data_IF_662017753574
#
_entry.id   IF_662017753574
#
_cell.length_a   1.000
_cell.length_b   1.000
_cell.length_c   1.000
_cell.angle_alpha   90.00
_cell.angle_beta   90.00
_cell.angle_gamma   90.00
#
_symmetry.space_group_name_H-M   'P 1'
#
loop_
_entity.id
_entity.type
_entity.pdbx_description
1 polymer ?
#
# COMPACT_ATOMS: atom_id res chain seq x y z
N UNK A 1 -10.35 -0.73 -5.23
CA UNK A 1 -9.84 0.26 -4.57
C UNK A 1 -8.67 1.21 -4.87
N UNK A 2 -8.78 2.19 -4.86
CA UNK A 2 -7.52 3.32 -4.75
C UNK A 2 -6.62 3.24 -4.15
N UNK A 3 -5.12 4.10 -3.93
CA UNK A 3 -4.29 3.80 -3.57
C UNK A 3 -4.58 4.27 -1.52
N UNK A 4 -4.89 5.05 -2.06
CA UNK A 4 -5.77 5.71 -0.64
C UNK A 4 -7.06 4.90 0.12
N UNK A 5 -7.36 4.38 -0.56
CA UNK A 5 -8.42 3.74 0.04
C UNK A 5 -8.37 2.24 0.78
N UNK A 6 -7.14 1.80 0.04
CA UNK A 6 -6.02 0.49 0.79
C UNK A 6 -5.86 1.06 1.95
N UNK A 7 -4.77 2.30 1.81
CA UNK A 7 -4.08 2.44 3.34
C UNK A 7 -4.88 2.96 4.34
N UNK A 8 -6.37 3.68 4.01
CA UNK A 8 -7.22 4.32 5.05
C UNK A 8 -7.68 2.44 5.40
N UNK A 9 -8.05 1.79 4.61
CA UNK A 9 -8.05 0.18 5.00
C UNK A 9 -7.24 -0.41 5.91
N UNK A 10 -5.91 -0.33 5.53
CA UNK A 10 -4.62 -0.75 6.73
C UNK A 10 -4.83 -0.12 8.08
N UNK A 11 -4.70 1.16 8.14
CA UNK A 11 -4.87 2.01 8.95
C UNK A 11 -5.78 1.51 9.89
N UNK A 12 -7.25 0.97 9.63
CA UNK A 12 -8.25 0.92 10.61
C UNK A 12 -7.73 -1.05 10.61
N UNK A 13 -7.28 -1.30 10.25
CA UNK A 13 -6.86 -2.82 10.83
C UNK A 13 -6.38 -2.49 11.43
N UNK A 14 -5.40 -1.60 11.65
CA UNK A 14 -3.83 -1.34 12.58
C UNK A 14 -4.67 -1.02 13.43
N UNK A 15 -5.76 0.16 14.07
CA UNK A 15 -6.32 0.64 15.16
C UNK A 15 -7.25 -0.96 15.46
N UNK A 16 -8.10 -1.47 14.79
CA UNK A 16 -8.44 -2.64 16.03
C UNK A 16 -7.70 -3.29 16.33
N UNK A 17 -6.58 -3.96 15.84
CA UNK A 17 -5.90 -4.41 16.23
C UNK A 17 -4.76 -3.88 18.00
N UNK A 18 -4.59 -2.73 17.82
CA UNK A 18 -3.59 -1.94 18.54
C UNK A 18 -4.67 -1.42 20.09
N UNK A 19 -6.03 -1.36 19.67
CA UNK A 19 -7.16 -1.20 20.62
C UNK A 19 -7.65 -2.25 20.93
N UNK A 20 -7.28 -3.69 20.79
CA UNK A 20 -7.25 -5.05 20.86
C UNK A 20 -8.91 -5.27 21.23
N UNK A 21 -10.11 -4.40 20.29
CA UNK A 21 -11.44 -4.73 19.80
C UNK A 21 -11.85 -5.64 19.26
N UNK A 22 -10.66 -6.85 18.52
CA UNK A 22 -10.55 -8.06 17.99
C UNK A 22 -10.13 -9.52 19.08
N UNK A 23 -10.79 -10.45 19.02
CA UNK A 23 -10.10 -11.42 19.45
C UNK A 23 -9.06 -12.02 18.67
N UNK A 24 -8.49 -13.02 19.38
CA UNK A 24 -7.13 -13.19 18.58
C UNK A 24 -7.51 -14.41 17.05
N UNK A 25 -8.80 -14.76 17.37
CA UNK A 25 -9.52 -15.73 15.93
C UNK A 25 -9.93 -14.49 14.74
N UNK A 26 -10.48 -13.23 15.45
CA UNK A 26 -10.88 -12.21 14.88
C UNK A 26 -9.66 -11.75 14.08
N UNK A 27 -8.47 -11.43 14.87
CA UNK A 27 -7.16 -10.83 14.19
C UNK A 27 -6.58 -11.73 13.18
N UNK A 28 -6.81 -12.90 13.05
CA UNK A 28 -5.96 -13.58 12.01
C UNK A 28 -6.41 -13.33 10.88
N UNK A 29 -7.56 -13.13 10.59
CA UNK A 29 -7.95 -12.57 9.13
C UNK A 29 -8.04 -11.75 8.69
N UNK A 30 -7.94 -10.71 9.68
CA UNK A 30 -7.89 -9.55 9.17
C UNK A 30 -6.16 -8.57 9.20
N UNK A 31 -5.32 -9.57 9.96
CA UNK A 31 -3.71 -9.59 9.73
C UNK A 31 -3.51 -10.41 8.24
N UNK A 32 -3.30 -11.46 7.69
CA UNK A 32 -3.98 -11.96 6.21
C UNK A 32 -4.07 -10.70 5.31
N UNK A 33 -5.43 -9.95 5.66
CA UNK A 33 -5.77 -8.80 5.11
C UNK A 33 -5.05 -7.64 4.95
N UNK A 34 -4.46 -7.16 6.08
CA UNK A 34 -3.56 -6.24 5.96
C UNK A 34 -1.97 -7.14 5.17
N UNK A 35 -1.91 -8.15 5.14
CA UNK A 35 -0.69 -8.36 4.40
C UNK A 35 -0.93 -8.62 2.82
N UNK A 36 -2.34 -8.79 2.57
CA UNK A 36 -2.19 -8.86 0.94
C UNK A 36 -2.80 -6.98 0.62
N UNK A 37 -3.03 -6.14 1.35
CA UNK A 37 -3.20 -4.95 1.80
C UNK A 37 -1.33 -4.13 1.12
N UNK A 38 -0.94 -4.43 2.30
CA UNK A 38 0.43 -4.23 2.47
C UNK A 38 1.01 -4.59 0.91
N UNK A 39 0.54 -5.43 0.77
CA UNK A 39 1.78 -6.26 -1.10
C UNK A 39 1.56 -5.44 -2.58
N UNK A 40 0.04 -5.19 -2.39
CA UNK A 40 -0.66 -4.60 -3.70
C UNK A 40 -0.22 -2.56 -3.33
N UNK A 41 -0.22 -2.29 -2.08
CA UNK A 41 0.19 -1.13 -1.84
C UNK A 41 1.56 -1.03 -2.29
N UNK A 42 2.76 -1.52 -1.79
CA UNK A 42 4.54 -1.68 -2.32
C UNK A 42 4.15 -1.69 -3.86
N UNK A 43 3.41 -2.35 -4.25
CA UNK A 43 3.55 -2.76 -5.67
C UNK A 43 3.34 -1.62 -6.89
N UNK A 44 2.55 -0.63 -6.09
CA UNK A 44 1.50 0.23 -6.72
C UNK A 44 2.61 1.05 -6.68
N UNK A 45 3.15 1.79 -5.56
CA UNK A 45 4.32 2.33 -5.06
C UNK A 45 5.51 1.89 -6.10
N UNK A 46 6.01 0.77 -6.07
CA UNK A 46 6.82 0.75 -7.17
C UNK A 46 6.65 0.91 -8.22
N UNK A 47 5.67 1.01 -9.07
CA UNK A 47 4.94 0.78 -10.67
C UNK A 47 5.04 2.04 -10.91
N UNK A 48 4.20 3.49 -9.69
CA UNK A 48 4.91 4.82 -9.63
C UNK A 48 6.43 5.56 -9.70
N UNK A 49 6.96 4.73 -9.06
CA UNK A 49 8.21 4.91 -8.89
C UNK A 49 9.14 4.95 -10.15
N UNK A 50 8.56 3.92 -10.57
CA UNK A 50 9.31 3.28 -12.02
C UNK A 50 8.85 4.47 -13.17
N UNK A 51 7.89 5.16 -13.08
CA UNK A 51 7.07 5.64 -14.16
C UNK A 51 7.59 7.26 -13.86
N UNK A 52 7.88 7.60 -12.49
CA UNK A 52 8.59 8.36 -12.94
C UNK A 52 9.75 8.74 -12.92
N UNK A 53 11.04 7.87 -13.05
CA UNK A 53 12.17 7.15 -13.13
C UNK A 53 12.36 7.38 -14.56
N UNK A 54 11.12 6.81 -15.44
CA UNK A 54 10.94 6.86 -16.86
C UNK A 54 11.20 8.37 -17.36
N UNK A 55 10.06 8.68 -16.69
CA UNK A 55 9.41 10.56 -17.18
C UNK A 55 11.11 11.20 -17.04
N UNK A 56 11.29 11.71 -16.33
CA UNK A 56 12.85 12.30 -15.52
C UNK A 56 13.94 11.66 -16.56
N UNK A 57 14.41 10.51 -16.55
CA UNK A 57 15.06 10.37 -18.03
C UNK A 57 14.83 10.69 -19.53
N UNK A 58 13.46 10.12 -19.61
CA UNK A 58 12.78 10.53 -20.85
C UNK A 58 12.88 12.48 -20.96
N UNK A 59 12.29 12.72 -20.03
CA UNK A 59 13.34 14.52 -19.98
C UNK A 59 14.73 15.25 -20.15
N UNK A 60 15.78 14.66 -19.52
CA UNK A 60 16.67 14.26 -20.14
C UNK A 60 17.24 14.38 -21.67
N UNK A 61 16.65 13.17 -22.10
CA UNK A 61 17.06 12.62 -23.54
C UNK A 61 16.64 13.54 -24.74
N UNK A 62 15.80 14.77 -24.16
CA UNK A 62 15.44 16.21 -25.20
C UNK A 62 16.29 16.98 -25.53
N UNK A 63 17.57 17.10 -24.95
CA UNK A 63 18.32 18.45 -24.77
C UNK A 63 19.74 17.75 -24.82
N UNK A 64 19.77 17.40 -26.36
CA UNK A 64 21.38 17.77 -27.43
C UNK A 64 21.44 17.26 -28.90
#
# INVERSE_FOLDING_TARGET
MTLEEKLIKLQEIQQKIEQKTVTLSESIPLLEEAYKLKKEIEKELQEMENKIITLTEKGEVSEN
#
